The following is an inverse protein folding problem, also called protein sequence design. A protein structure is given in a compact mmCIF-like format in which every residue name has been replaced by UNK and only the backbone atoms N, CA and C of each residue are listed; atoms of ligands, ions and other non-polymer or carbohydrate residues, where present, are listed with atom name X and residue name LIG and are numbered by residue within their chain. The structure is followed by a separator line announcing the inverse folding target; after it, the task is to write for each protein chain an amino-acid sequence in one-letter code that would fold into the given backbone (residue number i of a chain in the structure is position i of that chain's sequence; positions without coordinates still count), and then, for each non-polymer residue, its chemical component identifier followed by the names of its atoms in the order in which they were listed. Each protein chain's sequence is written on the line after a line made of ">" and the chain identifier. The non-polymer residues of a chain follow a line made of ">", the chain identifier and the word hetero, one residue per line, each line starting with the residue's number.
data_IF_735895437714
#
_entry.id   IF_735895437714
#
_cell.length_a   1.000
_cell.length_b   1.000
_cell.length_c   1.000
_cell.angle_alpha   90.00
_cell.angle_beta   90.00
_cell.angle_gamma   90.00
#
_symmetry.space_group_name_H-M   'P 1'
#
loop_
_entity.id
_entity.type
_entity.pdbx_description
1 polymer ?
#
# COMPACT_ATOMS: atom_id res chain seq x y z
N UNK A 1 -1.54 -2.09 30.01
CA UNK A 1 -1.29 -2.73 31.26
C UNK A 1 -2.77 -3.31 31.89
N UNK A 2 -3.25 -4.41 31.36
CA UNK A 2 -4.10 -4.98 32.08
C UNK A 2 -4.01 -6.11 32.11
N UNK A 3 -2.75 -6.70 32.01
CA UNK A 3 -2.40 -8.20 31.48
C UNK A 3 -1.91 -8.60 33.07
N UNK A 4 -1.19 -7.91 34.04
CA UNK A 4 -0.72 -8.35 35.17
C UNK A 4 -1.64 -9.10 36.22
N UNK A 5 -3.09 -8.67 36.44
CA UNK A 5 -3.37 -9.28 37.70
C UNK A 5 -4.59 -10.18 37.51
N UNK A 6 -5.02 -10.20 36.02
CA UNK A 6 -6.08 -11.53 35.82
C UNK A 6 -6.29 -11.32 33.63
N UNK A 7 -5.51 -12.66 33.98
CA UNK A 7 -5.11 -13.04 32.47
C UNK A 7 -6.16 -13.57 31.58
N UNK A 8 -7.26 -14.67 32.35
CA UNK A 8 -8.58 -15.24 31.99
C UNK A 8 -9.18 -13.57 31.42
N UNK A 9 -9.35 -12.65 32.03
CA UNK A 9 -10.44 -11.69 31.92
C UNK A 9 -9.51 -10.44 30.74
N UNK A 10 -8.04 -10.67 30.62
CA UNK A 10 -7.46 -9.92 29.49
C UNK A 10 -7.74 -10.57 28.24
N UNK A 11 -7.95 -12.20 28.43
CA UNK A 11 -8.28 -13.21 27.65
C UNK A 11 -9.91 -13.29 26.84
N UNK A 12 -10.48 -12.96 27.59
CA UNK A 12 -11.81 -12.62 27.42
C UNK A 12 -12.46 -11.63 26.90
N UNK A 13 -11.54 -10.71 27.26
CA UNK A 13 -12.05 -9.12 26.45
C UNK A 13 -11.31 -8.96 25.29
N UNK A 14 -10.03 -9.74 25.01
CA UNK A 14 -9.45 -9.51 23.77
C UNK A 14 -10.61 -10.89 22.79
N UNK A 15 -11.00 -11.80 23.14
CA UNK A 15 -11.18 -13.00 22.03
C UNK A 15 -13.14 -12.09 22.12
N UNK A 16 -14.19 -11.26 22.72
CA UNK A 16 -14.91 -10.24 22.44
C UNK A 16 -14.28 -9.38 21.62
N UNK A 17 -13.47 -8.81 21.80
CA UNK A 17 -12.78 -7.72 20.89
C UNK A 17 -12.43 -8.44 19.53
N UNK A 18 -11.67 -9.78 19.47
CA UNK A 18 -11.75 -10.06 18.11
C UNK A 18 -12.86 -10.69 17.19
N UNK A 19 -14.04 -10.60 17.80
CA UNK A 19 -14.79 -11.10 16.90
C UNK A 19 -15.68 -9.70 16.14
N UNK A 20 -15.60 -8.69 16.95
CA UNK A 20 -15.96 -6.93 15.88
C UNK A 20 -14.49 -7.36 15.22
N UNK A 21 -13.22 -7.19 15.23
CA UNK A 21 -12.51 -7.41 14.17
C UNK A 21 -11.91 -8.27 13.11
N UNK A 22 -12.53 -9.22 13.41
CA UNK A 22 -12.96 -10.50 12.75
C UNK A 22 -14.01 -10.35 11.12
N UNK A 23 -15.57 -9.76 11.62
CA UNK A 23 -15.86 -8.77 10.63
C UNK A 23 -14.96 -7.98 9.72
N UNK A 24 -14.09 -7.17 10.33
CA UNK A 24 -13.11 -6.18 8.90
C UNK A 24 -12.10 -7.14 8.48
N UNK A 25 -11.40 -8.20 9.13
CA UNK A 25 -10.41 -9.38 8.07
C UNK A 25 -11.15 -10.05 7.22
N UNK A 26 -12.77 -10.42 7.68
CA UNK A 26 -13.02 -11.03 6.47
C UNK A 26 -13.50 -10.32 5.30
N UNK A 27 -14.01 -9.35 6.16
CA UNK A 27 -14.47 -8.04 4.62
C UNK A 27 -13.10 -7.60 3.85
N UNK A 28 -12.00 -7.33 4.74
CA UNK A 28 -10.89 -6.86 3.97
C UNK A 28 -10.03 -8.13 3.42
N UNK A 29 -10.32 -9.45 3.40
CA UNK A 29 -9.92 -10.57 2.37
C UNK A 29 -11.01 -11.03 1.55
N UNK A 30 -11.81 -10.71 1.59
CA UNK A 30 -13.15 -11.19 0.74
C UNK A 30 -13.86 -10.26 0.08
N UNK A 31 -13.44 -9.24 0.08
CA UNK A 31 -14.14 -8.09 -1.03
C UNK A 31 -12.93 -7.25 -1.30
N UNK A 32 -11.53 -7.27 -1.13
CA UNK A 32 -10.63 -6.93 -1.14
C UNK A 32 -10.11 -7.70 -2.58
N UNK A 33 -9.92 -9.03 -3.01
CA UNK A 33 -10.58 -9.67 -3.95
C UNK A 33 -11.40 -9.81 -5.13
N UNK A 34 -12.78 -8.93 -4.69
CA UNK A 34 -13.44 -8.80 -5.98
C UNK A 34 -13.31 -7.95 -6.93
N UNK A 35 -13.29 -8.65 -8.38
CA UNK A 35 -12.81 -7.65 -9.28
C UNK A 35 -13.16 -5.97 -9.38
N UNK A 36 -14.35 -6.10 -8.54
CA UNK A 36 -14.67 -4.87 -8.48
C UNK A 36 -14.56 -3.98 -7.36
N UNK A 37 -14.39 -4.24 -6.37
CA UNK A 37 -13.59 -3.91 -5.19
C UNK A 37 -13.25 -2.26 -5.15
N UNK A 38 -12.03 -2.11 -6.31
CA UNK A 38 -11.06 -1.14 -6.88
C UNK A 38 -11.80 -0.71 -7.82
N UNK A 39 -13.63 -0.46 -8.42
CA UNK A 39 -13.84 0.37 -9.55
C UNK A 39 -13.80 1.50 -9.12
N UNK A 40 -12.67 2.09 -10.17
CA UNK A 40 -12.25 3.67 -9.76
C UNK A 40 -13.51 4.38 -10.27
N UNK A 41 -14.85 4.87 -9.46
CA UNK A 41 -15.33 5.95 -9.61
C UNK A 41 -14.93 7.07 -9.95
N UNK A 42 -15.74 7.54 -10.72
CA UNK A 42 -15.31 9.03 -11.52
C UNK A 42 -15.16 9.98 -10.59
N UNK A 43 -13.27 10.48 -10.45
CA UNK A 43 -13.04 11.56 -9.57
C UNK A 43 -13.80 12.79 -9.55
N UNK A 44 -13.53 13.35 -8.66
CA UNK A 44 -13.95 14.81 -8.49
C UNK A 44 -15.28 15.42 -8.62
N UNK A 45 -15.87 16.36 -9.14
CA UNK A 45 -17.15 17.14 -8.99
C UNK A 45 -18.54 16.34 -10.06
N UNK A 46 -17.68 15.66 -10.69
CA UNK A 46 -18.56 14.85 -11.48
C UNK A 46 -19.12 13.95 -10.92
N UNK A 47 -18.42 12.84 -9.94
CA UNK A 47 -18.39 11.32 -9.60
C UNK A 47 -19.55 11.97 -8.78
N UNK A 48 -19.68 13.11 -8.02
CA UNK A 48 -20.47 13.87 -7.01
C UNK A 48 -21.86 14.02 -7.46
N UNK A 49 -21.89 14.74 -8.74
CA UNK A 49 -22.97 14.65 -9.84
C UNK A 49 -23.73 13.11 -9.88
N UNK A 50 -22.91 12.36 -10.02
CA UNK A 50 -23.10 11.35 -10.92
C UNK A 50 -23.87 10.24 -9.86
N UNK A 51 -23.35 10.11 -8.13
CA UNK A 51 -23.49 9.45 -7.57
C UNK A 51 -24.84 9.95 -6.69
N UNK A 52 -24.98 11.23 -6.77
CA UNK A 52 -26.10 12.19 -6.45
C UNK A 52 -27.31 11.36 -7.19
N UNK A 53 -26.92 11.58 -8.99
CA UNK A 53 -28.03 10.48 -9.30
C UNK A 53 -28.65 9.83 -9.23
N UNK A 54 -27.66 9.11 -9.45
CA UNK A 54 -27.39 7.07 -8.49
C UNK A 54 -28.66 7.55 -7.42
N UNK A 55 -28.83 7.92 -6.73
CA UNK A 55 -29.29 8.09 -5.25
C UNK A 55 -30.62 8.19 -5.49
N UNK A 56 -31.06 9.77 -6.37
CA UNK A 56 -32.22 10.22 -6.43
C UNK A 56 -33.08 9.32 -7.61
N UNK A 57 -32.66 8.51 -8.44
CA UNK A 57 -33.22 7.95 -9.01
C UNK A 57 -33.47 6.32 -8.27
N UNK A 58 -32.92 5.90 -7.56
CA UNK A 58 -33.32 4.72 -6.30
C UNK A 58 -33.99 5.61 -5.15
N UNK A 59 -34.17 6.56 -5.15
CA UNK A 59 -35.37 6.92 -3.68
C UNK A 59 -36.67 7.57 -5.26
N UNK A 60 -36.62 7.86 -6.16
CA UNK A 60 -37.31 7.95 -7.15
C UNK A 60 -38.10 6.85 -7.35
N UNK A 61 -37.55 5.46 -7.44
CA UNK A 61 -38.45 4.06 -7.28
C UNK A 61 -38.88 3.96 -6.34
N UNK A 62 -38.37 3.80 -5.75
CA UNK A 62 -39.17 3.53 -4.34
C UNK A 62 -40.34 4.21 -3.65
N UNK A 63 -40.33 5.85 -4.24
CA UNK A 63 -41.24 6.48 -4.03
C UNK A 63 -42.64 5.97 -4.96
N UNK A 64 -44.11 5.70 -3.31
CA UNK A 64 -44.91 5.30 -4.32
C UNK A 64 -45.94 6.41 -5.15
N UNK A 65 -45.47 8.06 -5.07
CA UNK A 65 -46.14 8.83 -6.08
C UNK A 65 -45.74 9.30 -7.35
N UNK A 66 -44.67 8.18 -7.35
CA UNK A 66 -43.79 8.07 -9.06
C UNK A 66 -43.49 6.88 -9.47
N UNK A 67 -44.93 6.11 -9.00
CA UNK A 67 -44.79 4.54 -9.75
C UNK A 67 -45.35 4.45 -11.46
N UNK A 68 -45.99 5.67 -11.76
CA UNK A 68 -46.06 6.12 -13.17
C UNK A 68 -45.03 6.06 -14.17
N UNK A 69 -43.71 6.94 -13.38
CA UNK A 69 -42.94 7.18 -13.95
C UNK A 69 -41.57 6.41 -14.00
N UNK A 70 -41.72 5.22 -13.23
CA UNK A 70 -41.13 3.97 -12.94
C UNK A 70 -39.93 3.25 -13.91
N UNK A 71 -40.81 3.23 -15.76
CA UNK A 71 -40.02 3.01 -16.60
C UNK A 71 -39.49 3.71 -16.97
N UNK A 72 -39.35 5.24 -16.79
CA UNK A 72 -38.50 5.98 -17.26
C UNK A 72 -36.93 6.21 -16.20
N UNK A 73 -37.36 6.00 -15.11
CA UNK A 73 -36.36 6.12 -13.97
C UNK A 73 -35.73 4.41 -13.87
N UNK A 74 -36.27 4.20 -14.01
CA UNK A 74 -35.50 2.33 -13.91
C UNK A 74 -34.54 2.74 -15.41
N UNK A 75 -34.86 2.91 -16.37
CA UNK A 75 -34.42 3.26 -17.93
C UNK A 75 -32.95 4.10 -17.30
N UNK A 76 -33.53 4.96 -16.51
CA UNK A 76 -32.49 6.44 -16.13
C UNK A 76 -31.06 5.66 -16.15
N UNK A 77 -31.92 4.69 -14.56
CA UNK A 77 -30.94 4.28 -13.51
C UNK A 77 -29.62 3.24 -14.69
N UNK A 78 -30.38 2.82 -15.29
CA UNK A 78 -29.72 1.96 -16.09
C UNK A 78 -28.77 2.22 -16.89
N UNK A 79 -29.04 3.59 -17.16
CA UNK A 79 -28.66 3.51 -18.83
C UNK A 79 -27.02 4.80 -17.72
N UNK A 80 -27.84 5.55 -16.30
CA UNK A 80 -26.57 6.27 -15.62
C UNK A 80 -25.60 5.01 -14.71
N UNK A 81 -25.64 3.87 -14.60
CA UNK A 81 -25.28 2.48 -14.08
C UNK A 81 -24.13 2.06 -15.33
N UNK A 82 -24.82 1.79 -16.87
CA UNK A 82 -23.89 1.87 -17.85
C UNK A 82 -23.27 2.60 -18.62
N UNK A 83 -22.65 3.66 -18.23
CA UNK A 83 -22.14 5.01 -18.15
C UNK A 83 -21.30 5.05 -17.26
N UNK A 84 -21.57 4.83 -15.97
CA UNK A 84 -20.59 5.35 -14.63
C UNK A 84 -19.18 3.52 -15.37
N UNK A 85 -20.05 2.49 -15.50
CA UNK A 85 -19.39 1.37 -15.40
C UNK A 85 -18.72 1.20 -16.99
N UNK A 86 -19.17 1.67 -17.95
CA UNK A 86 -18.14 2.31 -19.42
C UNK A 86 -16.81 3.17 -18.92
N UNK A 87 -17.25 4.14 -18.06
CA UNK A 87 -15.53 4.77 -17.57
C UNK A 87 -14.92 4.33 -16.61
N UNK A 88 -15.28 3.59 -15.99
CA UNK A 88 -14.41 2.77 -15.15
C UNK A 88 -13.73 1.50 -15.88
N UNK A 89 -13.95 1.10 -16.85
CA UNK A 89 -13.57 0.07 -18.01
C UNK A 89 -12.44 0.72 -19.13
N UNK A 90 -12.95 1.92 -19.40
CA UNK A 90 -11.78 2.61 -20.12
C UNK A 90 -10.71 3.23 -19.27
N UNK A 91 -11.18 3.56 -18.26
CA UNK A 91 -10.20 3.97 -16.73
C UNK A 91 -8.66 3.08 -17.00
N UNK A 92 -9.51 1.63 -16.13
CA UNK A 92 -8.87 0.61 -16.21
C UNK A 92 -7.92 0.40 -17.75
N UNK A 93 -8.45 0.29 -18.90
CA UNK A 93 -7.35 0.20 -20.10
C UNK A 93 -6.50 1.13 -20.36
N UNK A 94 -6.88 2.69 -19.80
CA UNK A 94 -6.12 3.34 -19.82
C UNK A 94 -4.88 3.12 -18.54
N UNK A 95 -4.94 2.27 -17.89
CA UNK A 95 -4.14 2.53 -16.84
C UNK A 95 -3.04 1.50 -17.26
N UNK A 96 -3.99 0.49 -17.70
CA UNK A 96 -3.26 -0.99 -18.02
C UNK A 96 -2.10 -0.77 -19.61
N UNK A 97 -2.56 0.14 -20.39
CA UNK A 97 -1.84 1.04 -21.79
C UNK A 97 -1.26 2.09 -21.27
N UNK A 98 -0.99 2.71 -19.92
CA UNK A 98 -0.17 3.80 -19.64
C UNK A 98 1.19 3.03 -19.49
N UNK A 99 1.89 3.39 -20.93
CA UNK A 99 2.92 3.33 -21.08
C UNK A 99 4.03 5.21 -20.81
N UNK A 100 3.27 5.60 -20.18
CA UNK A 100 3.90 6.80 -19.57
C UNK A 100 5.44 6.64 -18.45
N UNK A 101 5.90 7.16 -18.23
CA UNK A 101 7.20 7.43 -17.39
C UNK A 101 6.48 7.74 -16.03
N UNK A 102 6.16 6.33 -15.46
CA UNK A 102 5.69 6.55 -13.60
C UNK A 102 6.54 6.66 -13.01
N UNK A 103 6.49 7.53 -11.84
CA UNK A 103 7.47 8.04 -11.01
C UNK A 103 7.03 7.61 -9.89
N UNK A 104 6.04 7.33 -9.30
CA UNK A 104 5.95 6.20 -7.85
C UNK A 104 4.57 5.69 -8.10
N UNK A 105 4.80 4.10 -7.55
CA UNK A 105 3.70 3.22 -7.87
C UNK A 105 3.48 2.70 -6.55
N UNK A 106 2.64 2.53 -5.78
CA UNK A 106 2.39 1.69 -4.51
C UNK A 106 1.63 0.53 -5.28
N UNK A 107 2.57 -0.30 -5.05
CA UNK A 107 2.44 -1.87 -5.07
C UNK A 107 1.06 -2.54 -4.34
N UNK A 108 0.13 -3.38 -4.76
CA UNK A 108 -1.14 -4.08 -4.34
C UNK A 108 -0.37 -4.59 -3.61
N UNK A 109 0.56 -5.13 -2.25
CA UNK A 109 0.96 -6.53 -1.47
C UNK A 109 -0.33 -6.80 -0.59
N UNK A 110 -1.60 -6.60 -0.95
CA UNK A 110 -2.54 -7.07 0.38
C UNK A 110 -2.20 -6.01 1.88
N UNK A 111 -1.88 -6.83 3.01
CA UNK A 111 -1.84 -6.36 3.91
C UNK A 111 -0.39 -5.60 4.00
N UNK A 112 -0.39 -4.39 3.93
CA UNK A 112 0.88 -3.41 4.40
C UNK A 112 1.14 -2.36 3.46
N UNK A 113 3.16 -1.92 2.76
CA UNK A 113 3.37 -1.12 2.24
C UNK A 113 4.23 -1.29 1.40
N UNK A 114 4.27 -0.71 0.32
CA UNK A 114 5.03 -1.49 -0.62
C UNK A 114 5.44 -0.27 -1.78
N UNK A 115 6.07 0.51 -1.71
CA UNK A 115 6.18 2.11 -2.74
C UNK A 115 7.36 2.11 -3.25
N UNK A 116 7.24 1.89 -4.66
CA UNK A 116 8.32 1.94 -5.86
C UNK A 116 8.38 3.51 -6.23
N UNK A 117 9.20 4.56 -6.35
CA UNK A 117 9.78 5.02 -6.71
C UNK A 117 10.95 5.05 -7.93
N UNK A 118 10.68 6.16 -9.32
CA UNK A 118 11.55 6.15 -9.96
C UNK A 118 11.92 7.43 -10.86
N UNK A 119 13.08 6.87 -11.15
CA UNK A 119 13.61 9.16 -11.49
C UNK A 119 14.91 8.49 -12.27
N UNK A 120 14.72 8.80 -13.73
CA UNK A 120 15.64 8.77 -14.49
C UNK A 120 16.30 7.16 -14.49
N UNK A 121 15.17 6.24 -14.02
CA UNK A 121 15.81 5.01 -14.31
C UNK A 121 16.20 4.59 -13.11
N UNK A 122 16.88 5.16 -11.86
CA UNK A 122 17.06 5.30 -10.95
C UNK A 122 15.61 4.53 -9.87
N UNK A 123 15.39 3.35 -9.20
CA UNK A 123 14.66 2.91 -8.55
C UNK A 123 15.05 2.57 -7.22
N UNK A 124 13.72 3.32 -6.16
CA UNK A 124 13.60 2.99 -4.84
C UNK A 124 12.33 2.21 -4.72
N UNK A 125 12.72 1.16 -3.56
CA UNK A 125 11.72 1.04 -3.13
C UNK A 125 11.43 0.71 -1.71
N UNK A 126 10.30 1.39 -0.86
CA UNK A 126 10.12 1.20 0.36
C UNK A 126 9.20 0.53 0.97
N UNK A 127 9.40 -0.59 1.78
CA UNK A 127 8.61 -1.70 2.15
C UNK A 127 8.54 -2.79 0.79
N UNK A 128 8.16 -3.86 1.44
CA UNK A 128 7.89 -5.24 0.36
C UNK A 128 6.81 -6.15 0.96
N UNK A 129 6.17 -5.44 1.92
CA UNK A 129 4.27 -6.21 2.18
C UNK A 129 5.30 -7.13 2.91
N UNK A 130 3.84 -8.05 3.27
CA UNK A 130 4.06 -9.10 4.15
C UNK A 130 3.94 -10.68 3.31
N UNK A 131 3.77 -10.83 2.20
CA UNK A 131 3.83 -12.03 1.48
C UNK A 131 4.82 -11.94 0.00
N UNK A 132 5.55 -12.72 -0.36
CA UNK A 132 6.80 -12.05 -1.64
C UNK A 132 6.44 -12.42 -2.79
N UNK A 133 5.10 -13.12 -2.86
CA UNK A 133 4.55 -13.28 -4.55
C UNK A 133 3.55 -12.28 -4.83
N UNK A 134 2.96 -11.16 -4.26
CA UNK A 134 2.67 -9.75 -4.53
C UNK A 134 3.04 -8.94 -4.68
N UNK A 135 4.33 -8.91 -4.41
CA UNK A 135 5.94 -7.59 -4.75
C UNK A 135 6.52 -7.92 -5.71
N UNK A 136 6.39 -9.33 -6.04
CA UNK A 136 7.51 -9.52 -6.96
C UNK A 136 6.55 -9.87 -8.27
N UNK A 137 5.14 -9.99 -8.40
CA UNK A 137 4.25 -9.84 -9.12
C UNK A 137 4.33 -7.92 -9.82
N UNK A 138 4.21 -7.23 -8.44
CA UNK A 138 4.68 -5.70 -8.80
C UNK A 138 5.44 -5.29 -9.65
N UNK A 139 6.92 -5.56 -9.50
CA UNK A 139 7.94 -5.82 -9.21
C UNK A 139 8.29 -5.63 -10.93
N UNK A 140 7.75 -7.15 -11.41
CA UNK A 140 7.85 -7.73 -13.00
C UNK A 140 6.90 -6.94 -13.67
N UNK A 141 5.39 -6.77 -13.28
CA UNK A 141 4.84 -5.69 -14.10
C UNK A 141 5.37 -4.40 -14.15
N UNK A 142 5.97 -3.57 -13.48
CA UNK A 142 6.83 -2.70 -13.54
C UNK A 142 8.10 -2.65 -14.60
N UNK A 143 8.64 -4.08 -14.82
CA UNK A 143 9.49 -4.09 -15.32
C UNK A 143 11.05 -4.12 -14.54
N UNK A 144 11.09 -3.66 -13.34
CA UNK A 144 12.22 -3.50 -12.46
C UNK A 144 12.95 -4.90 -12.00
N UNK A 145 14.21 -4.66 -13.28
CA UNK A 145 15.50 -5.67 -12.89
C UNK A 145 16.34 -5.07 -12.27
N UNK A 146 16.42 -4.12 -11.40
CA UNK A 146 17.07 -3.54 -10.19
C UNK A 146 16.42 -2.50 -9.58
N UNK A 147 17.38 -2.81 -8.31
CA UNK A 147 16.33 -1.49 -7.26
C UNK A 147 17.91 -0.64 -6.94
N UNK A 148 18.08 0.60 -6.66
CA UNK A 148 19.07 1.45 -6.34
C UNK A 148 19.10 1.66 -5.04
N UNK A 149 17.78 1.71 -4.02
CA UNK A 149 17.52 2.16 -2.64
C UNK A 149 16.28 1.19 -2.50
N UNK A 150 16.56 0.18 -1.42
CA UNK A 150 15.98 -0.48 -0.52
C UNK A 150 15.58 0.27 0.51
N UNK A 151 14.25 0.76 1.00
CA UNK A 151 14.49 0.80 2.55
C UNK A 151 13.42 -0.05 2.67
N UNK A 152 13.83 -0.60 4.19
CA UNK A 152 12.96 -1.41 5.40
C UNK A 152 12.33 0.05 6.39
N UNK A 153 11.42 -0.27 6.31
CA UNK A 153 10.97 1.07 7.17
C UNK A 153 11.00 0.45 8.94
N UNK A 154 10.49 -0.76 9.16
CA UNK A 154 10.71 -1.46 10.29
C UNK A 154 10.68 -3.23 10.16
N UNK A 155 10.45 -3.91 10.91
CA UNK A 155 10.58 -5.05 11.29
C UNK A 155 9.41 -5.95 11.12
N UNK A 156 7.84 -5.51 11.13
CA UNK A 156 6.76 -5.99 11.49
C UNK A 156 6.19 -6.85 9.96
N UNK A 157 5.56 -7.63 9.67
CA UNK A 157 5.51 -8.72 9.01
C UNK A 157 5.12 -7.86 7.45
N UNK A 158 4.24 -6.98 7.38
CA UNK A 158 3.58 -6.25 6.85
C UNK A 158 4.76 -5.34 5.83
N UNK A 159 5.66 -4.83 6.63
CA UNK A 159 6.81 -4.27 5.62
C UNK A 159 7.54 -5.18 5.05
N UNK A 160 8.18 -5.64 5.91
CA UNK A 160 9.56 -6.41 5.73
C UNK A 160 9.08 -8.06 5.23
N UNK A 161 8.26 -8.72 5.21
CA UNK A 161 7.71 -10.30 5.55
C UNK A 161 8.22 -10.55 3.96
N UNK A 162 7.87 -9.93 2.73
CA UNK A 162 7.78 -9.94 1.24
C UNK A 162 9.07 -9.78 0.71
N UNK A 163 10.16 -9.78 1.47
CA UNK A 163 11.96 -9.89 1.18
C UNK A 163 12.21 -10.43 -0.05
N UNK A 164 12.04 -11.63 0.37
CA UNK A 164 12.67 -12.85 -1.24
C UNK A 164 11.85 -12.66 -2.37
N UNK A 165 10.93 -11.99 -2.35
CA UNK A 165 10.01 -11.34 -3.45
C UNK A 165 10.79 -10.09 -3.80
N UNK A 166 11.12 -9.16 -3.11
CA UNK A 166 11.69 -8.07 -3.70
C UNK A 166 13.17 -8.42 -4.49
N UNK A 167 13.85 -9.31 -3.90
CA UNK A 167 15.07 -9.98 -4.14
C UNK A 167 15.07 -11.06 -5.38
N UNK A 168 14.11 -11.54 -5.72
CA UNK A 168 13.96 -12.74 -6.63
C UNK A 168 14.27 -12.03 -8.47
N UNK A 169 15.36 -12.73 -8.82
CA UNK A 169 15.35 -12.28 -10.23
C UNK A 169 16.38 -10.68 -10.25
N UNK A 170 16.49 -9.99 -9.06
CA UNK A 170 16.28 -8.64 -9.50
C UNK A 170 17.83 -8.42 -8.05
N UNK A 171 18.62 -7.57 -8.98
CA UNK A 171 20.16 -6.89 -8.40
C UNK A 171 19.58 -5.51 -7.46
N UNK A 172 19.52 -5.75 -5.93
CA UNK A 172 19.51 -4.74 -5.26
C UNK A 172 20.60 -4.38 -4.43
N UNK A 173 21.18 -2.51 -5.06
CA UNK A 173 22.36 -2.21 -4.46
C UNK A 173 22.59 -1.66 -3.01
N UNK A 174 21.48 -1.05 -2.64
CA UNK A 174 21.75 -0.60 -1.06
C UNK A 174 20.50 -1.09 -0.62
N UNK A 175 20.51 -1.56 0.75
CA UNK A 175 19.16 -1.21 1.33
C UNK A 175 19.44 -0.63 2.79
N UNK A 176 18.60 0.33 3.47
CA UNK A 176 18.55 0.92 4.58
C UNK A 176 17.46 0.68 5.16
N UNK A 177 18.13 0.36 6.78
CA UNK A 177 16.91 0.10 7.59
C UNK A 177 17.62 0.68 9.01
N UNK A 178 16.31 0.46 9.76
CA UNK A 178 16.85 1.20 11.12
C UNK A 178 17.82 0.64 11.94
N UNK A 179 18.66 1.27 12.67
CA UNK A 179 19.93 1.28 13.77
C UNK A 179 19.24 0.35 14.99
N UNK A 180 17.70 0.20 14.89
CA UNK A 180 17.15 -0.21 16.44
C UNK A 180 17.40 -1.47 16.75
N UNK A 181 17.65 -1.94 17.85
CA UNK A 181 18.15 -3.68 18.49
C UNK A 181 16.56 -4.03 18.15
N UNK A 182 16.53 -5.28 17.93
CA UNK A 182 15.16 -5.34 17.14
C UNK A 182 15.31 -7.32 17.59
N UNK A 183 14.87 -7.98 18.40
CA UNK A 183 15.42 -9.56 18.42
C UNK A 183 14.30 -10.22 17.41
N UNK A 184 13.28 -9.73 17.14
CA UNK A 184 12.38 -10.97 15.95
C UNK A 184 13.01 -11.78 15.51
N UNK A 185 12.29 -12.66 14.83
CA UNK A 185 12.86 -13.87 13.99
C UNK A 185 12.79 -13.25 12.43
N UNK A 186 12.26 -12.57 12.41
CA UNK A 186 11.61 -12.24 10.72
C UNK A 186 13.18 -10.72 10.98
N UNK A 187 14.05 -10.54 11.56
CA UNK A 187 14.87 -9.86 11.82
C UNK A 187 15.66 -10.15 11.03
N UNK A 188 16.35 -11.50 11.69
CA UNK A 188 17.38 -12.52 11.06
C UNK A 188 16.88 -12.64 9.54
N UNK A 189 15.64 -12.70 9.44
CA UNK A 189 15.64 -14.20 8.34
C UNK A 189 15.46 -12.69 6.82
N UNK A 190 15.06 -11.71 7.03
CA UNK A 190 15.67 -10.56 6.07
C UNK A 190 16.81 -10.31 6.02
N UNK A 191 17.75 -9.78 7.39
CA UNK A 191 19.12 -9.99 7.23
C UNK A 191 19.70 -11.19 6.54
N UNK A 192 19.35 -11.91 6.53
CA UNK A 192 20.22 -13.45 5.95
C UNK A 192 19.58 -13.23 4.52
N UNK A 193 18.33 -13.13 4.37
CA UNK A 193 18.48 -12.77 2.50
C UNK A 193 18.93 -11.68 1.77
N UNK A 194 19.42 -10.79 2.70
CA UNK A 194 19.81 -9.48 2.24
C UNK A 194 21.56 -9.69 2.08
N UNK A 195 21.58 -10.61 3.06
CA UNK A 195 23.05 -10.84 2.92
C UNK A 195 23.79 -12.28 1.63
N UNK A 196 22.88 -13.35 1.61
CA UNK A 196 22.77 -13.93 0.69
C UNK A 196 23.02 -13.19 -0.72
N UNK A 197 22.03 -12.32 -1.17
CA UNK A 197 22.14 -11.11 -2.31
C UNK A 197 22.96 -10.05 -2.45
N UNK A 198 24.05 -10.51 -2.03
CA UNK A 198 25.05 -9.64 -1.37
C UNK A 198 24.88 -8.51 -1.59
N UNK A 199 23.72 -7.69 -0.77
CA UNK A 199 23.39 -6.20 -0.92
C UNK A 199 24.08 -5.85 0.31
N UNK A 200 24.47 -4.40 -0.17
CA UNK A 200 24.85 -3.38 0.87
C UNK A 200 23.74 -2.86 2.13
N UNK A 201 24.18 -3.37 3.22
CA UNK A 201 23.13 -2.91 4.18
C UNK A 201 23.54 -1.41 4.97
N UNK A 202 22.82 -0.21 4.63
CA UNK A 202 23.15 0.95 6.03
C UNK A 202 22.46 1.17 6.87
N UNK A 203 22.54 1.80 7.53
CA UNK A 203 21.72 1.79 9.02
C UNK A 203 21.45 3.48 8.98
N UNK A 204 20.04 3.40 8.33
CA UNK A 204 19.30 4.71 8.24
C UNK A 204 19.22 5.74 9.85
N UNK A 205 19.79 7.36 9.01
CA UNK A 205 19.59 7.75 10.13
C UNK A 205 19.23 9.32 9.66
N UNK A 206 18.69 10.23 11.25
CA UNK A 206 18.28 11.54 10.21
C UNK A 206 19.54 12.32 9.78
N UNK A 207 19.39 12.95 8.31
CA UNK A 207 20.36 13.73 8.03
C UNK A 207 20.75 12.48 6.65
N UNK A 208 21.18 11.28 6.65
CA UNK A 208 21.48 10.69 5.61
C UNK A 208 20.53 10.93 4.20
N UNK A 209 21.42 10.73 3.60
CA UNK A 209 20.26 10.81 2.51
C UNK A 209 21.47 10.32 1.20
N UNK A 210 21.24 10.86 -0.28
CA UNK A 210 21.44 10.54 -1.65
C UNK A 210 20.67 11.27 -2.54
N UNK A 211 20.90 10.70 -4.05
CA UNK A 211 20.80 10.65 -5.58
C UNK A 211 19.89 9.42 -5.43
N UNK A 212 18.28 9.84 -5.95
CA UNK A 212 17.31 8.91 -6.92
C UNK A 212 17.74 9.85 -8.24
N UNK A 213 17.85 9.65 -8.98
CA UNK A 213 18.09 9.72 -10.72
C UNK A 213 18.40 11.74 -10.02
N UNK A 214 16.95 12.21 -10.86
CA UNK A 214 16.88 13.77 -10.48
C UNK A 214 16.29 14.12 -8.94
N UNK A 215 15.44 13.18 -8.26
CA UNK A 215 14.94 13.32 -7.17
C UNK A 215 16.38 13.33 -6.08
N UNK A 216 16.05 13.85 -5.11
CA UNK A 216 16.91 13.72 -3.67
C UNK A 216 16.13 12.60 -2.42
N UNK A 217 16.58 12.11 -1.83
CA UNK A 217 16.07 11.61 -0.60
C UNK A 217 16.63 11.93 0.63
N UNK A 218 16.58 12.03 1.29
CA UNK A 218 16.65 12.24 2.87
C UNK A 218 15.91 11.27 4.18
N UNK A 219 16.83 10.65 4.89
CA UNK A 219 15.81 10.06 6.23
C UNK A 219 16.19 11.32 7.09
N UNK A 220 14.68 11.14 7.25
CA UNK A 220 13.66 12.03 8.36
C UNK A 220 14.14 11.70 10.22
N UNK A 221 14.04 10.44 10.14
CA UNK A 221 14.12 9.88 11.66
C UNK A 221 14.62 7.98 11.11
N UNK A 222 14.93 7.53 12.16
CA UNK A 222 15.30 7.73 13.67
C UNK A 222 16.75 8.60 13.34
N UNK A 223 17.10 8.15 14.75
CA UNK A 223 18.58 8.33 15.36
C UNK A 223 19.18 7.42 14.81
N UNK A 224 20.53 7.15 14.64
CA UNK A 224 21.42 5.88 13.94
C UNK A 224 21.17 4.83 15.21
N UNK A 225 21.07 4.73 16.19
CA UNK A 225 20.32 3.82 16.96
C UNK A 225 19.47 4.16 17.83
N UNK A 226 18.69 4.46 16.92
CA UNK A 226 17.36 4.37 17.41
C UNK A 226 17.04 4.78 19.09
N UNK A 227 17.62 5.16 19.93
CA UNK A 227 17.89 5.59 21.22
C UNK A 227 16.38 5.80 21.62
N UNK A 228 15.41 6.59 20.97
CA UNK A 228 14.28 7.17 21.35
C UNK A 228 13.13 6.45 20.91
N UNK A 229 13.14 5.89 20.47
CA UNK A 229 11.73 4.60 19.96
C UNK A 229 12.02 3.13 21.36
N UNK A 230 10.55 3.38 21.68
CA UNK A 230 10.41 2.19 22.67
C UNK A 230 9.95 1.09 21.65
N UNK A 231 9.56 0.68 20.67
CA UNK A 231 9.98 -0.44 19.66
C UNK A 231 9.99 -0.13 18.29
N UNK A 232 9.69 -0.49 17.73
CA UNK A 232 10.02 -1.30 15.77
C UNK A 232 9.37 -0.23 15.46
N UNK A 233 8.23 0.38 15.75
CA UNK A 233 7.38 1.54 15.09
C UNK A 233 7.60 2.81 15.21
N UNK A 234 7.92 3.36 16.20
CA UNK A 234 8.62 4.60 16.84
C UNK A 234 10.02 4.28 16.02
N UNK A 235 10.73 3.54 15.50
CA UNK A 235 12.00 3.32 15.24
C UNK A 235 12.00 3.33 13.71
N UNK A 236 10.68 3.63 13.11
CA UNK A 236 10.89 3.65 11.27
C UNK A 236 11.81 4.51 10.79
N UNK A 237 12.10 3.75 10.10
CA UNK A 237 13.23 5.15 8.56
C UNK A 237 11.79 5.28 7.97
N UNK A 238 12.28 6.91 8.21
CA UNK A 238 11.07 7.79 7.45
C UNK A 238 12.06 8.11 6.19
N UNK A 239 11.56 8.35 5.38
CA UNK A 239 12.39 9.01 4.40
C UNK A 239 11.63 9.82 3.17
N UNK A 240 11.80 11.18 3.03
CA UNK A 240 11.60 12.11 2.04
C UNK A 240 12.68 11.79 0.48
N UNK A 241 11.17 12.35 -0.25
CA UNK A 241 11.67 12.26 -1.86
C UNK A 241 11.62 13.82 -2.08
N UNK A 242 12.27 14.23 -2.78
CA UNK A 242 12.48 15.52 -3.20
C UNK A 242 12.89 15.96 -4.46
N UNK A 243 12.31 16.71 -5.21
CA UNK A 243 12.56 17.68 -6.87
C UNK A 243 12.08 18.41 -6.87
N UNK A 244 12.52 19.25 -7.85
CA UNK A 244 12.02 20.60 -8.61
C UNK A 244 10.65 20.65 -8.95
N UNK A 245 10.26 20.08 -9.17
CA UNK A 245 9.01 19.34 -10.65
C UNK A 245 7.94 18.79 -9.07
N UNK A 246 8.29 18.96 -8.01
CA UNK A 246 7.18 18.63 -6.71
C UNK A 246 7.69 19.28 -5.51
N UNK A 247 7.97 20.59 -5.71
CA UNK A 247 7.39 21.79 -4.67
C UNK A 247 6.50 22.76 -4.59
#
# INVERSE_FOLDING_TARGET
>A
MLAYPLPFLSSAVSYLASIGTWWITLVANEVSTWPAARVHFVAGPAGIVLAALIVLLCLGLYQRRLVEYRPGLSISLVAVLLLSASWSTIDQIRYQGFEGAWQVVNCDVGQGDALVIRSQGVVALVDVGRESDPVDKCLDNLNISRIDLLVITHFDADHAGGIYGALDGRRVKTAVISGFADDRPLVSLVETALAESEVEVLTGFAGMGGKLGELNWKVLAPTAKATEAKDSNDASVIVAFTGEDYG
#
